data_IF_670522851051
#
_entry.id   IF_670522851051
#
_cell.length_a   1.000
_cell.length_b   1.000
_cell.length_c   1.000
_cell.angle_alpha   90.00
_cell.angle_beta   90.00
_cell.angle_gamma   90.00
#
_symmetry.space_group_name_H-M   'P 1'
#
loop_
_entity.id
_entity.type
_entity.pdbx_description
1 polymer ?
#
# COMPACT_ATOMS: atom_id res chain seq x y z
N UNK A 1 43.48 11.88 -26.19
CA UNK A 1 44.21 10.87 -25.41
C UNK A 1 42.82 10.98 -24.18
N UNK A 2 42.69 12.64 -23.25
CA UNK A 2 41.88 12.83 -22.57
C UNK A 2 39.95 12.31 -22.60
N UNK A 3 39.82 12.38 -23.88
CA UNK A 3 38.56 11.78 -24.09
C UNK A 3 38.44 10.60 -24.04
N UNK A 4 39.20 9.37 -24.05
CA UNK A 4 39.68 7.85 -23.71
C UNK A 4 39.31 8.08 -22.17
N UNK A 5 39.94 8.43 -21.57
CA UNK A 5 40.30 8.48 -19.70
C UNK A 5 39.21 9.26 -19.32
N UNK A 6 38.46 9.80 -19.75
CA UNK A 6 36.81 9.95 -19.73
C UNK A 6 35.57 9.48 -19.57
N UNK A 7 35.68 8.28 -20.77
CA UNK A 7 34.88 7.31 -21.45
C UNK A 7 35.53 5.87 -20.12
N UNK A 8 36.33 5.79 -20.07
CA UNK A 8 37.03 4.59 -18.97
C UNK A 8 36.59 5.30 -17.88
N UNK A 9 36.75 6.55 -17.11
CA UNK A 9 35.81 6.52 -16.02
C UNK A 9 34.39 6.45 -15.80
N UNK A 10 34.14 6.89 -17.09
CA UNK A 10 32.65 6.72 -17.07
C UNK A 10 31.64 4.86 -17.29
N UNK A 11 32.28 4.44 -17.57
CA UNK A 11 32.24 2.79 -17.41
C UNK A 11 33.28 2.04 -16.41
N UNK A 12 33.81 2.55 -15.78
CA UNK A 12 34.29 2.40 -13.79
C UNK A 12 33.00 2.60 -13.28
N UNK A 13 32.47 3.82 -13.36
CA UNK A 13 31.59 4.75 -12.51
C UNK A 13 30.12 3.49 -12.85
N UNK A 14 30.03 3.59 -13.57
CA UNK A 14 28.36 2.90 -14.03
C UNK A 14 28.80 1.17 -13.58
N UNK A 15 29.98 0.77 -13.87
CA UNK A 15 30.25 -0.57 -12.95
C UNK A 15 29.64 -0.76 -11.50
N UNK A 16 30.63 0.41 -10.84
CA UNK A 16 30.37 0.43 -9.31
C UNK A 16 29.13 0.66 -9.28
N UNK A 17 28.36 1.24 -10.05
CA UNK A 17 27.22 1.91 -9.73
C UNK A 17 26.16 0.57 -9.91
N UNK A 18 25.90 -0.35 -10.92
CA UNK A 18 25.46 -1.69 -10.87
C UNK A 18 25.72 -2.75 -9.78
N UNK A 19 27.32 -2.84 -9.22
CA UNK A 19 27.32 -3.28 -7.99
C UNK A 19 26.86 -3.14 -6.73
N UNK A 20 26.12 -2.06 -6.52
CA UNK A 20 25.55 -1.40 -5.46
C UNK A 20 24.36 -2.13 -5.69
N UNK A 21 23.56 -1.43 -7.08
CA UNK A 21 22.43 -1.78 -7.34
C UNK A 21 22.03 -3.21 -6.63
N UNK A 22 22.92 -4.00 -7.19
CA UNK A 22 22.71 -5.70 -7.21
C UNK A 22 22.91 -5.98 -5.67
N UNK A 23 23.32 -5.55 -4.88
CA UNK A 23 23.73 -5.51 -3.58
C UNK A 23 22.31 -4.84 -2.91
N UNK A 24 21.95 -3.86 -2.89
CA UNK A 24 20.69 -3.18 -2.38
C UNK A 24 19.35 -4.12 -2.99
N UNK A 25 19.46 -4.79 -4.34
CA UNK A 25 18.64 -5.49 -4.57
C UNK A 25 18.04 -6.97 -3.27
N UNK A 26 19.45 -7.27 -3.47
CA UNK A 26 19.29 -8.59 -2.50
C UNK A 26 18.79 -8.21 -0.55
N UNK A 27 19.85 -7.05 -0.19
CA UNK A 27 19.03 -6.62 1.02
C UNK A 27 17.77 -6.02 1.01
N UNK A 28 16.72 -5.58 -0.16
CA UNK A 28 15.61 -4.87 -0.53
C UNK A 28 14.80 -6.79 -0.26
N UNK A 29 15.22 -7.68 -0.98
CA UNK A 29 14.82 -9.06 -1.34
C UNK A 29 14.95 -9.30 0.45
N UNK A 30 15.82 -10.14 0.94
CA UNK A 30 16.35 -10.09 2.46
C UNK A 30 15.61 -9.79 3.46
N UNK A 31 14.71 -8.03 2.99
CA UNK A 31 14.24 -6.97 3.85
C UNK A 31 12.58 -7.74 3.73
N UNK A 32 12.23 -8.36 2.56
CA UNK A 32 11.09 -8.27 2.11
C UNK A 32 10.52 -9.94 2.74
N UNK A 33 11.46 -10.84 2.99
CA UNK A 33 11.37 -11.86 3.28
C UNK A 33 11.43 -11.97 5.03
N UNK A 34 12.09 -11.12 5.46
CA UNK A 34 11.66 -11.00 7.01
C UNK A 34 10.41 -10.63 7.34
N UNK A 35 10.21 -9.71 6.63
CA UNK A 35 8.86 -8.65 7.08
C UNK A 35 7.61 -9.16 7.04
N UNK A 36 7.61 -10.38 5.87
CA UNK A 36 7.44 -11.44 5.56
C UNK A 36 7.06 -12.68 6.82
N UNK A 37 7.75 -12.57 7.49
CA UNK A 37 8.38 -14.12 8.50
C UNK A 37 7.22 -13.11 9.79
N UNK A 38 8.22 -12.08 10.08
CA UNK A 38 7.24 -11.46 11.01
C UNK A 38 5.64 -11.00 11.05
N UNK A 39 5.74 -10.96 9.81
CA UNK A 39 4.12 -10.85 9.94
C UNK A 39 3.29 -12.00 10.33
N UNK A 40 3.47 -12.85 9.66
CA UNK A 40 3.07 -14.40 10.39
C UNK A 40 3.00 -14.76 12.26
N UNK A 41 4.56 -14.33 12.25
CA UNK A 41 4.73 -15.04 13.49
C UNK A 41 4.09 -13.88 15.11
N UNK A 42 3.87 -12.89 14.30
CA UNK A 42 2.57 -12.04 14.75
C UNK A 42 1.65 -11.85 14.83
N UNK A 43 0.87 -12.24 13.52
CA UNK A 43 0.00 -12.99 13.86
C UNK A 43 -0.48 -14.41 14.71
N UNK A 44 0.41 -15.22 14.69
CA UNK A 44 0.01 -15.97 15.74
C UNK A 44 0.21 -15.80 17.10
N UNK A 45 0.92 -14.80 17.55
CA UNK A 45 1.02 -14.35 18.52
C UNK A 45 -0.14 -13.88 18.97
N UNK A 46 -0.95 -12.73 18.02
CA UNK A 46 -1.72 -11.80 18.16
C UNK A 46 -3.52 -13.34 18.31
N UNK A 47 -3.18 -13.85 17.66
CA UNK A 47 -4.17 -15.11 17.63
C UNK A 47 -3.90 -15.89 19.14
N UNK A 48 -3.17 -15.88 19.77
CA UNK A 48 -2.85 -16.35 20.73
C UNK A 48 -3.10 -15.42 22.20
N UNK A 49 -2.65 -14.26 21.88
CA UNK A 49 -3.03 -13.35 23.06
C UNK A 49 -4.48 -12.19 22.97
N UNK A 50 -5.31 -12.92 21.77
CA UNK A 50 -6.85 -12.29 21.93
C UNK A 50 -7.46 -13.18 20.66
N UNK A 51 -7.86 -13.85 20.99
CA UNK A 51 -9.01 -14.39 20.68
C UNK A 51 -9.97 -13.87 20.12
N UNK A 52 -9.78 -13.40 18.89
CA UNK A 52 -11.21 -12.86 18.13
C UNK A 52 -11.89 -11.63 18.93
N UNK A 53 -11.40 -10.62 18.97
CA UNK A 53 -12.09 -8.95 18.87
C UNK A 53 -11.99 -8.52 17.25
N UNK A 54 -13.16 -9.00 16.51
CA UNK A 54 -13.39 -8.16 15.65
C UNK A 54 -13.88 -6.92 15.55
N UNK A 55 -14.08 -6.09 14.69
CA UNK A 55 -14.53 -4.87 14.66
C UNK A 55 -16.05 -4.77 14.42
N UNK A 56 -16.82 -4.00 15.41
CA UNK A 56 -18.03 -4.12 15.93
C UNK A 56 -18.94 -4.02 14.00
N UNK A 57 -20.55 -4.67 13.85
CA UNK A 57 -21.15 -4.42 12.97
C UNK A 57 -21.42 -2.92 12.55
N UNK A 58 -21.30 -1.73 13.71
CA UNK A 58 -21.38 -0.38 13.13
C UNK A 58 -20.14 -0.14 12.98
N UNK A 59 -19.08 -0.47 13.25
CA UNK A 59 -17.71 0.14 12.90
C UNK A 59 -17.60 -0.35 11.39
N UNK A 60 -18.11 -1.98 10.82
CA UNK A 60 -17.80 -2.87 9.33
C UNK A 60 -18.81 -1.84 8.87
N UNK A 61 -19.92 -0.84 9.26
CA UNK A 61 -20.93 -0.10 8.68
C UNK A 61 -20.07 1.23 7.84
N UNK A 62 -19.57 2.26 9.31
CA UNK A 62 -18.62 2.88 8.60
C UNK A 62 -17.62 2.87 7.99
N UNK A 63 -17.42 1.65 8.11
CA UNK A 63 -15.64 1.11 6.72
C UNK A 63 -16.42 1.21 5.28
N UNK A 64 -17.60 0.50 5.32
CA UNK A 64 -18.37 0.34 3.92
C UNK A 64 -18.75 1.54 3.29
N UNK A 65 -19.58 2.66 4.27
CA UNK A 65 -19.66 4.44 3.88
C UNK A 65 -18.63 5.06 3.22
N UNK A 66 -17.08 4.83 4.54
CA UNK A 66 -15.89 5.13 3.38
C UNK A 66 -15.65 4.59 2.31
N UNK A 67 -15.84 3.54 2.07
CA UNK A 67 -15.12 2.63 0.63
C UNK A 67 -16.34 3.38 -0.16
N UNK A 68 -17.67 3.73 0.19
CA UNK A 68 -18.98 3.99 -0.94
C UNK A 68 -18.18 5.75 -1.43
N UNK A 69 -17.91 6.59 -0.21
CA UNK A 69 -17.77 7.75 -0.36
C UNK A 69 -16.58 7.97 -1.63
N UNK A 70 -15.33 7.53 -1.06
CA UNK A 70 -13.79 6.85 -2.17
C UNK A 70 -14.18 6.08 -3.51
N UNK A 71 -15.37 5.60 -3.71
CA UNK A 71 -16.07 4.86 -4.77
C UNK A 71 -16.39 5.94 -5.83
N UNK A 72 -17.41 6.61 -4.75
CA UNK A 72 -18.17 7.80 -6.36
C UNK A 72 -16.98 8.60 -6.10
N UNK A 73 -16.20 9.27 -5.53
CA UNK A 73 -15.08 9.87 -6.23
C UNK A 73 -13.81 9.82 -7.02
N UNK A 74 -13.72 8.43 -6.88
CA UNK A 74 -13.18 7.88 -8.12
C UNK A 74 -13.92 7.34 -9.56
N UNK A 75 -15.53 7.29 -9.26
CA UNK A 75 -16.19 7.31 -10.19
C UNK A 75 -16.60 8.87 -11.16
N UNK A 76 -16.08 9.68 -10.30
CA UNK A 76 -16.59 11.03 -10.90
C UNK A 76 -15.44 11.35 -11.80
N UNK A 77 -14.11 10.82 -11.48
CA UNK A 77 -13.12 11.07 -12.12
C UNK A 77 -13.05 10.08 -13.40
N UNK A 78 -13.40 8.51 -13.21
CA UNK A 78 -13.26 7.66 -14.05
C UNK A 78 -14.37 6.80 -13.68
N UNK A 79 -15.62 6.88 -14.68
CA UNK A 79 -16.64 6.28 -14.69
C UNK A 79 -16.54 4.83 -15.52
N UNK A 80 -15.17 4.48 -15.95
CA UNK A 80 -15.32 2.95 -16.63
C UNK A 80 -15.19 1.92 -15.93
N UNK A 81 -14.45 1.99 -14.73
CA UNK A 81 -14.29 0.90 -13.92
C UNK A 81 -14.88 1.08 -12.28
N UNK A 82 -15.02 -0.34 -12.16
CA UNK A 82 -15.47 -0.48 -10.75
C UNK A 82 -15.10 -0.60 -9.57
N UNK A 83 -14.92 0.73 -9.25
CA UNK A 83 -13.68 1.40 -8.17
C UNK A 83 -14.27 0.22 -6.80
N UNK A 84 -15.33 0.51 -6.31
CA UNK A 84 -15.75 -0.47 -5.27
C UNK A 84 -15.04 -2.00 -5.47
N UNK A 85 -14.91 -2.21 -6.66
CA UNK A 85 -14.06 -3.58 -6.48
C UNK A 85 -12.73 -3.49 -6.34
N UNK A 86 -12.53 -2.36 -6.88
CA UNK A 86 -11.27 -1.96 -6.95
C UNK A 86 -10.22 -1.14 -5.62
N UNK A 87 -11.26 -0.95 -4.36
CA UNK A 87 -11.05 -0.56 -3.47
C UNK A 87 -10.87 -1.52 -2.31
N UNK A 88 -11.59 -2.32 -2.75
CA UNK A 88 -11.90 -3.60 -1.80
C UNK A 88 -10.67 -4.79 -2.17
N UNK A 89 -9.98 -5.12 -3.83
CA UNK A 89 -9.14 -5.34 -4.13
C UNK A 89 -8.15 -5.11 -2.96
N UNK A 90 -7.71 -3.46 -2.81
CA UNK A 90 -6.43 -2.94 -2.17
C UNK A 90 -6.74 -3.68 -0.43
N UNK A 91 -8.00 -3.73 -0.05
CA UNK A 91 -8.15 -4.12 1.41
C UNK A 91 -8.06 -5.36 1.73
N UNK A 92 -8.21 -6.30 0.70
CA UNK A 92 -8.23 -8.06 0.74
C UNK A 92 -6.19 -7.75 0.81
N UNK A 93 -5.60 -6.70 -0.14
CA UNK A 93 -4.17 -7.26 -0.31
C UNK A 93 -3.35 -6.79 0.85
N UNK A 94 -3.98 -5.36 1.20
CA UNK A 94 -3.00 -4.84 2.23
C UNK A 94 -3.58 -5.77 3.75
N UNK A 95 -4.73 -6.02 3.91
CA UNK A 95 -4.93 -6.07 5.36
C UNK A 95 -5.34 -7.65 5.49
N UNK A 96 -5.48 -8.56 4.59
CA UNK A 96 -6.27 -10.18 4.04
C UNK A 96 -7.49 -9.95 4.55
N UNK A 97 -8.59 -8.70 4.37
CA UNK A 97 -9.84 -9.12 5.14
C UNK A 97 -10.96 -9.60 3.73
N UNK A 98 -11.60 -10.46 4.18
CA UNK A 98 -12.35 -11.05 2.72
C UNK A 98 -13.80 -10.07 3.06
N UNK A 99 -13.95 -9.68 4.15
CA UNK A 99 -15.49 -8.87 4.32
C UNK A 99 -14.92 -8.24 5.19
N UNK A 100 -15.53 -6.71 5.70
CA UNK A 100 -15.28 -5.40 6.67
C UNK A 100 -15.88 -6.39 7.90
N UNK A 101 -16.22 -7.27 7.94
CA UNK A 101 -16.62 -7.51 9.50
C UNK A 101 -15.24 -8.80 10.20
N UNK A 102 -14.10 -8.96 9.09
CA UNK A 102 -13.45 -9.71 9.46
C UNK A 102 -12.17 -8.95 9.67
N UNK A 103 -12.08 -7.54 9.77
CA UNK A 103 -11.53 -6.48 10.04
C UNK A 103 -11.20 -6.31 11.70
N UNK A 104 -9.92 -6.97 12.25
CA UNK A 104 -9.65 -7.06 13.26
C UNK A 104 -9.49 -5.35 14.30
N UNK A 105 -9.95 -5.79 15.48
CA UNK A 105 -9.57 -4.63 15.79
C UNK A 105 -8.93 -3.40 16.05
N UNK A 106 -7.71 -4.12 15.41
CA UNK A 106 -6.43 -3.75 16.00
C UNK A 106 -6.06 -3.03 14.58
N UNK A 107 -6.96 -3.96 13.59
CA UNK A 107 -6.23 -2.68 12.25
C UNK A 107 -7.62 -1.54 11.99
N UNK A 108 -8.53 -1.59 12.76
CA UNK A 108 -9.63 -0.64 12.38
C UNK A 108 -8.94 0.75 12.15
N UNK A 109 -8.37 1.20 12.97
CA UNK A 109 -7.37 2.42 12.98
C UNK A 109 -6.58 2.95 11.75
N UNK A 110 -6.21 1.52 11.32
CA UNK A 110 -5.03 1.76 10.12
C UNK A 110 -5.88 1.72 8.73
N UNK A 111 -6.80 0.71 9.03
CA UNK A 111 -7.81 0.65 8.42
C UNK A 111 -8.42 2.32 7.39
N UNK A 112 -9.11 2.91 8.37
CA UNK A 112 -9.31 4.12 8.79
C UNK A 112 -8.50 5.09 7.83
N UNK A 113 -7.47 5.26 8.79
CA UNK A 113 -5.79 6.09 7.75
C UNK A 113 -6.15 5.87 6.69
N UNK A 114 -5.73 4.80 5.92
CA UNK A 114 -5.64 4.03 4.38
C UNK A 114 -6.47 4.81 3.67
N UNK A 115 -7.84 4.94 4.00
CA UNK A 115 -9.41 4.79 3.27
C UNK A 115 -9.06 6.98 3.07
N UNK A 116 -8.42 7.33 4.13
CA UNK A 116 -8.86 8.71 4.07
C UNK A 116 -7.70 9.05 3.47
N UNK A 117 -6.44 8.31 3.61
CA UNK A 117 -5.15 8.65 2.98
C UNK A 117 -5.65 8.71 1.51
N UNK A 118 -5.80 7.78 0.77
CA UNK A 118 -6.49 7.51 -0.59
C UNK A 118 -7.44 8.68 -0.83
N UNK A 119 -8.12 8.99 0.00
CA UNK A 119 -9.34 10.22 -0.99
C UNK A 119 -8.40 11.63 -0.77
N UNK A 120 -7.90 11.81 0.29
CA UNK A 120 -6.98 12.86 0.12
C UNK A 120 -5.79 13.08 -1.09
N UNK A 121 -5.39 11.84 -0.90
CA UNK A 121 -4.51 11.60 -2.76
C UNK A 121 -5.60 11.85 -3.98
N UNK A 122 -6.55 11.69 -4.28
CA UNK A 122 -7.62 11.75 -5.04
C UNK A 122 -8.40 13.26 -5.23
N UNK A 123 -8.63 13.81 -3.73
CA UNK A 123 -9.69 15.10 -4.10
C UNK A 123 -8.14 16.35 -4.06
N UNK A 124 -6.67 15.80 -4.03
CA UNK A 124 -5.64 16.93 -4.00
C UNK A 124 -5.33 16.65 -5.72
N UNK A 125 -5.60 15.89 -6.37
CA UNK A 125 -4.93 15.24 -7.55
C UNK A 125 -6.38 16.07 -8.68
N UNK A 126 -7.17 16.16 -8.04
CA UNK A 126 -8.81 17.18 -8.71
C UNK A 126 -8.45 18.49 -8.51
N UNK A 127 -7.36 18.53 -7.77
CA UNK A 127 -7.37 20.67 -7.50
C UNK A 127 -6.23 20.81 -8.83
N UNK A 128 -5.07 19.84 -9.09
CA UNK A 128 -4.22 20.42 -9.89
C UNK A 128 -4.42 20.28 -11.54
N UNK A 129 -5.84 20.02 -12.27
CA UNK A 129 -5.81 20.24 -13.55
C UNK A 129 -6.89 21.26 -13.97
N UNK A 130 -7.35 22.32 -13.22
CA UNK A 130 -7.97 23.73 -13.97
C UNK A 130 -7.24 25.13 -14.27
N UNK A 131 -5.71 24.52 -14.19
CA UNK A 131 -4.63 26.17 -14.35
C UNK A 131 -3.45 25.28 -15.32
N UNK A 132 -3.95 25.80 -16.40
CA UNK A 132 -3.01 25.38 -17.54
C UNK A 132 -3.53 25.65 -19.07
#
# INVERSE_FOLDING_TARGET
IEFLRQQEQLTQRINKAGQIVKVMQRDVSDLQEHVADIQIRLGSVEDKLHPHAYITDEQASHIAQLVKALADLLGEQDRSKNHYQGIFGELYRRFGVSSYKLIRIEQYDAVLAFLEQWRGSVAGGASGHADS
#
